data_IF_213278211603
#
_entry.id   IF_213278211603
#
_cell.length_a   1.000
_cell.length_b   1.000
_cell.length_c   1.000
_cell.angle_alpha   90.00
_cell.angle_beta   90.00
_cell.angle_gamma   90.00
#
_symmetry.space_group_name_H-M   'P 1'
#
loop_
_entity.id
_entity.type
_entity.pdbx_description
1 polymer ?
#
# COMPACT_ATOMS: atom_id res chain seq x y z
N UNK A 1 -2.62 4.13 -24.45
CA UNK A 1 -3.36 3.32 -24.13
C UNK A 1 -4.53 2.99 -24.42
N UNK A 2 -5.42 3.69 -24.40
CA UNK A 2 -6.77 3.33 -25.23
C UNK A 2 -6.57 2.75 -26.36
N UNK A 3 -5.91 3.25 -26.86
CA UNK A 3 -5.21 3.08 -28.60
C UNK A 3 -4.48 1.37 -28.71
N UNK A 4 -3.99 1.07 -27.54
CA UNK A 4 -3.19 -0.15 -27.57
C UNK A 4 -4.11 -1.29 -26.64
N UNK A 5 -4.97 -0.75 -26.51
CA UNK A 5 -6.21 -1.73 -25.76
C UNK A 5 -6.71 -1.99 -26.93
N UNK A 6 -7.43 -1.28 -27.62
CA UNK A 6 -8.40 -1.44 -28.71
C UNK A 6 -7.53 -2.36 -30.22
N UNK A 7 -5.84 -1.88 -30.18
CA UNK A 7 -5.61 -3.23 -30.90
C UNK A 7 -5.49 -4.80 -30.29
N UNK A 8 -5.48 -4.93 -29.11
CA UNK A 8 -5.73 -5.92 -28.57
C UNK A 8 -6.75 -6.82 -28.17
N UNK A 9 -7.78 -5.65 -28.58
CA UNK A 9 -9.54 -6.32 -27.96
C UNK A 9 -10.34 -4.77 -28.95
N UNK A 10 -10.31 -5.27 -30.23
CA UNK A 10 -11.08 -4.04 -30.83
C UNK A 10 -12.63 -4.12 -30.67
N UNK A 11 -13.51 -5.39 -29.72
CA UNK A 11 -14.67 -5.05 -29.15
C UNK A 11 -14.41 -4.22 -27.85
N UNK A 12 -13.64 -3.84 -26.83
CA UNK A 12 -13.69 -3.28 -25.65
C UNK A 12 -13.96 -1.85 -26.14
N UNK A 13 -15.30 -1.40 -25.42
CA UNK A 13 -16.06 -0.82 -25.44
C UNK A 13 -15.74 0.46 -24.11
N UNK A 14 -14.90 1.68 -24.34
CA UNK A 14 -14.21 2.60 -23.32
C UNK A 14 -15.45 3.15 -22.85
N UNK A 15 -16.69 3.23 -22.88
CA UNK A 15 -17.45 3.91 -21.95
C UNK A 15 -17.92 2.89 -20.81
N UNK A 16 -17.78 1.81 -21.05
CA UNK A 16 -17.78 1.27 -19.60
C UNK A 16 -16.67 1.08 -18.82
N UNK A 17 -14.95 2.29 -18.65
CA UNK A 17 -14.63 2.48 -18.07
C UNK A 17 -15.03 2.94 -17.08
N UNK A 18 -14.74 1.99 -15.36
CA UNK A 18 -15.05 2.75 -14.58
C UNK A 18 -14.18 3.76 -13.47
N UNK A 19 -12.92 3.72 -13.97
CA UNK A 19 -11.84 4.41 -13.33
C UNK A 19 -10.55 4.30 -14.52
N UNK A 20 -9.71 5.27 -14.12
CA UNK A 20 -8.40 5.59 -15.01
C UNK A 20 -7.70 5.70 -13.31
N UNK A 21 -6.32 5.30 -13.85
CA UNK A 21 -4.88 5.29 -12.94
C UNK A 21 -3.80 5.82 -13.84
N UNK A 22 -2.59 6.43 -13.32
CA UNK A 22 -1.48 6.01 -13.91
C UNK A 22 -0.27 5.80 -12.56
N UNK A 23 0.88 4.88 -13.17
CA UNK A 23 1.97 4.56 -12.11
C UNK A 23 2.92 5.88 -12.40
N UNK A 24 3.51 6.08 -11.78
CA UNK A 24 5.02 6.71 -11.98
C UNK A 24 6.46 5.49 -11.26
N UNK A 25 7.03 5.58 -12.79
CA UNK A 25 8.15 4.27 -12.58
C UNK A 25 9.42 5.07 -12.48
N UNK A 26 10.15 5.12 -11.21
CA UNK A 26 11.59 5.61 -10.54
C UNK A 26 12.47 4.49 -11.72
N UNK A 27 12.43 5.10 -12.75
CA UNK A 27 14.06 4.44 -13.28
C UNK A 27 14.92 5.11 -12.99
N UNK A 28 16.23 4.20 -13.16
CA UNK A 28 17.15 4.99 -12.45
C UNK A 28 17.86 4.71 -13.87
N UNK A 29 19.67 5.52 -13.10
CA UNK A 29 20.54 5.85 -15.08
C UNK A 29 21.72 5.00 -14.71
N UNK A 30 21.50 4.13 -13.11
CA UNK A 30 22.89 3.30 -13.44
C UNK A 30 23.27 2.07 -14.44
N UNK A 31 24.57 2.24 -14.42
CA UNK A 31 25.59 1.06 -15.33
C UNK A 31 24.88 -0.04 -14.71
N UNK A 32 24.56 -0.99 -16.07
CA UNK A 32 24.58 -2.21 -15.68
C UNK A 32 25.86 -2.80 -15.07
N UNK A 33 25.44 -3.75 -14.27
CA UNK A 33 26.65 -4.77 -13.95
C UNK A 33 26.87 -5.76 -13.96
N UNK A 34 26.08 -6.71 -15.01
CA UNK A 34 26.00 -7.84 -15.62
C UNK A 34 27.19 -7.69 -17.17
N UNK A 35 28.05 -8.53 -17.28
CA UNK A 35 28.90 -8.44 -18.03
C UNK A 35 28.46 -8.93 -19.81
N UNK A 36 28.70 -8.03 -20.55
CA UNK A 36 28.47 -7.68 -21.71
C UNK A 36 26.61 -7.62 -21.84
N UNK A 37 26.18 -6.80 -21.25
CA UNK A 37 24.76 -6.15 -21.33
C UNK A 37 24.98 -4.87 -21.25
N UNK A 38 24.93 -4.54 -22.06
CA UNK A 38 24.73 -2.51 -22.77
C UNK A 38 23.24 -2.05 -21.67
N UNK A 39 23.06 -2.11 -20.66
CA UNK A 39 21.97 -1.41 -20.26
C UNK A 39 21.96 -0.34 -19.46
N UNK A 40 21.69 0.70 -19.71
CA UNK A 40 22.07 1.96 -18.75
C UNK A 40 20.81 2.33 -18.11
N UNK A 41 19.92 1.60 -17.95
CA UNK A 41 19.02 2.06 -16.57
C UNK A 41 18.72 0.92 -15.67
N UNK A 42 20.03 0.72 -15.07
CA UNK A 42 19.58 -0.58 -13.93
C UNK A 42 19.84 0.20 -12.54
N UNK A 43 19.31 -0.34 -11.41
CA UNK A 43 19.12 0.27 -10.14
C UNK A 43 20.51 0.67 -9.68
N UNK A 44 19.99 2.02 -8.82
CA UNK A 44 21.44 2.58 -7.81
C UNK A 44 21.82 1.90 -6.87
N UNK A 45 22.83 1.19 -6.59
CA UNK A 45 22.74 0.62 -5.13
C UNK A 45 24.27 0.97 -4.91
N UNK A 46 24.44 2.26 -4.03
CA UNK A 46 25.75 2.66 -4.04
C UNK A 46 25.66 3.30 -2.41
N UNK A 47 26.93 3.13 -2.05
CA UNK A 47 27.34 4.16 -0.36
C UNK A 47 28.02 5.26 -1.46
N UNK A 48 27.79 6.42 -1.60
CA UNK A 48 28.01 7.62 -1.95
C UNK A 48 29.40 8.52 -1.01
N UNK A 49 30.45 8.80 -1.78
CA UNK A 49 31.58 8.71 -1.03
C UNK A 49 31.67 10.69 -0.52
N UNK A 50 30.56 10.95 -0.97
CA UNK A 50 30.67 12.81 -0.68
C UNK A 50 29.64 12.69 0.70
N UNK A 51 28.98 11.60 1.27
CA UNK A 51 27.75 11.28 2.14
C UNK A 51 28.12 10.11 2.96
N UNK A 52 28.74 10.21 4.40
CA UNK A 52 29.02 9.17 5.23
C UNK A 52 27.68 8.50 5.98
N UNK A 53 27.85 6.93 5.79
CA UNK A 53 26.31 6.90 6.48
C UNK A 53 25.33 6.55 5.62
N UNK A 54 25.31 7.34 4.58
CA UNK A 54 23.93 7.05 3.56
C UNK A 54 24.63 6.01 2.79
N UNK A 55 23.34 4.95 2.18
CA UNK A 55 23.20 3.94 1.06
C UNK A 55 22.01 4.73 0.49
N UNK A 56 22.50 4.74 -0.79
CA UNK A 56 21.40 5.11 -2.28
C UNK A 56 21.34 4.18 -3.01
N UNK A 57 19.87 3.54 -3.04
CA UNK A 57 18.91 2.67 -3.51
C UNK A 57 17.91 3.83 -4.23
N UNK A 58 18.38 3.61 -5.34
CA UNK A 58 17.78 4.92 -6.10
C UNK A 58 17.05 3.96 -7.86
N UNK A 59 16.43 4.61 -8.37
CA UNK A 59 15.66 3.88 -9.45
C UNK A 59 15.11 2.55 -9.68
N UNK A 60 14.69 2.05 -8.36
CA UNK A 60 14.21 0.86 -8.28
C UNK A 60 12.48 0.56 -8.25
N UNK A 61 12.65 -0.03 -9.90
CA UNK A 61 11.28 0.07 -10.72
C UNK A 61 10.93 -1.76 -10.19
N UNK A 62 10.16 -2.07 -11.71
CA UNK A 62 10.25 -3.27 -11.73
C UNK A 62 11.45 -4.20 -12.44
N UNK A 63 11.96 -5.62 -11.56
CA UNK A 63 10.90 -6.07 -10.48
C UNK A 63 11.41 -6.21 -9.40
N UNK A 64 11.58 -5.10 -8.80
CA UNK A 64 11.98 -4.47 -7.47
C UNK A 64 11.33 -5.33 -6.05
N UNK A 65 10.38 -5.33 -6.26
CA UNK A 65 9.75 -5.83 -5.08
C UNK A 65 9.89 -7.35 -5.05
N UNK A 66 10.48 -8.48 -5.82
CA UNK A 66 10.70 -10.16 -6.14
C UNK A 66 12.78 -9.13 -5.87
N UNK A 67 13.74 -7.92 -6.17
CA UNK A 67 14.85 -8.17 -6.25
C UNK A 67 14.75 -7.55 -5.02
N UNK A 68 14.10 -7.07 -3.67
CA UNK A 68 13.88 -6.60 -2.54
C UNK A 68 15.13 -7.67 -2.06
N UNK A 69 14.56 -8.78 -1.25
CA UNK A 69 15.32 -9.67 -0.51
C UNK A 69 17.26 -9.75 -0.78
N UNK A 70 17.33 -10.09 -2.73
CA UNK A 70 18.83 -9.63 -2.97
C UNK A 70 19.24 -8.42 -2.54
N UNK A 71 18.57 -7.21 -2.81
CA UNK A 71 19.28 -6.20 -2.54
C UNK A 71 19.51 -5.59 -1.02
N UNK A 72 18.71 -6.00 -0.11
CA UNK A 72 18.87 -6.32 1.17
C UNK A 72 20.19 -7.13 1.66
N UNK A 73 20.31 -8.41 0.71
CA UNK A 73 21.39 -9.04 1.29
C UNK A 73 22.50 -8.15 0.52
N UNK A 74 22.90 -7.33 -0.43
CA UNK A 74 23.83 -6.77 -1.03
C UNK A 74 23.88 -5.02 0.19
N UNK A 75 22.90 -5.00 0.20
CA UNK A 75 23.19 -3.50 1.40
C UNK A 75 23.94 -4.22 2.92
N UNK A 76 23.49 -5.27 3.02
CA UNK A 76 24.46 -5.57 4.57
C UNK A 76 25.71 -5.86 4.33
N UNK A 77 25.82 -6.42 2.76
CA UNK A 77 27.45 -6.60 2.66
C UNK A 77 27.74 -5.52 2.55
N UNK A 78 27.74 -4.54 1.86
CA UNK A 78 27.87 -3.11 1.56
C UNK A 78 28.03 -1.88 3.21
N UNK A 79 27.34 -2.09 4.08
CA UNK A 79 27.07 -2.23 5.83
C UNK A 79 29.02 -2.39 6.03
N UNK A 80 28.55 -3.60 6.05
CA UNK A 80 30.03 -4.43 6.69
C UNK A 80 30.95 -4.23 6.09
N UNK A 81 31.07 -3.88 4.58
CA UNK A 81 32.55 -3.45 4.16
C UNK A 81 33.04 -1.89 4.83
N UNK A 82 31.53 -1.20 4.85
CA UNK A 82 32.14 -0.26 5.68
C UNK A 82 32.35 -0.01 6.96
N UNK A 83 32.27 -0.94 7.95
CA UNK A 83 32.87 -1.36 8.44
C UNK A 83 31.91 -1.15 9.94
N UNK A 84 30.98 -1.08 9.29
CA UNK A 84 29.96 -1.37 10.62
C UNK A 84 29.47 -2.88 11.46
N UNK A 85 29.50 -2.46 12.50
CA UNK A 85 29.26 -3.75 13.83
C UNK A 85 28.09 -4.29 13.47
N UNK A 86 27.63 -5.44 12.40
CA UNK A 86 26.27 -6.02 12.65
C UNK A 86 25.92 -7.06 13.62
N UNK A 87 25.49 -6.99 14.10
CA UNK A 87 25.36 -7.73 15.26
C UNK A 87 23.91 -8.86 15.44
N UNK A 88 23.96 -9.71 15.14
CA UNK A 88 22.88 -10.97 14.55
C UNK A 88 21.81 -10.80 15.96
N UNK A 89 20.71 -10.05 16.00
CA UNK A 89 19.35 -10.31 17.02
C UNK A 89 19.11 -11.83 17.44
N UNK A 90 19.17 -11.93 18.87
CA UNK A 90 19.07 -13.40 19.60
C UNK A 90 17.75 -13.81 19.02
N UNK A 91 16.33 -12.60 19.03
CA UNK A 91 14.72 -13.27 19.02
C UNK A 91 14.87 -12.80 18.14
N UNK A 92 15.03 -12.65 16.68
CA UNK A 92 14.40 -12.76 15.99
C UNK A 92 13.58 -13.52 15.33
N UNK A 93 12.63 -13.03 14.90
CA UNK A 93 11.37 -13.77 14.02
C UNK A 93 10.95 -13.41 13.08
N UNK A 94 11.76 -13.59 11.82
CA UNK A 94 11.62 -14.20 10.22
C UNK A 94 9.93 -14.06 10.38
N UNK A 95 9.02 -14.73 10.89
CA UNK A 95 7.41 -14.91 10.55
C UNK A 95 6.95 -14.08 10.57
N UNK A 96 5.91 -13.59 9.72
CA UNK A 96 5.10 -12.14 9.66
C UNK A 96 3.70 -12.66 9.73
N UNK A 97 3.07 -13.21 10.58
CA UNK A 97 1.81 -13.96 10.11
C UNK A 97 0.80 -13.14 9.17
N UNK A 98 0.15 -14.33 8.30
CA UNK A 98 -0.51 -13.62 7.11
C UNK A 98 -1.99 -12.98 7.88
N UNK A 99 -2.33 -11.80 7.87
CA UNK A 99 -3.37 -11.03 7.68
C UNK A 99 -5.01 -11.95 7.22
N UNK A 100 -5.63 -12.05 8.22
CA UNK A 100 -6.88 -12.55 7.50
C UNK A 100 -7.84 -11.73 6.20
N UNK A 101 -7.70 -12.85 5.39
CA UNK A 101 -8.61 -12.14 4.35
C UNK A 101 -10.11 -12.70 4.30
N UNK A 102 -10.83 -11.94 5.05
CA UNK A 102 -12.43 -12.50 4.86
C UNK A 102 -12.95 -12.83 3.47
N UNK A 103 -13.02 -12.21 2.50
CA UNK A 103 -13.43 -12.75 1.24
C UNK A 103 -12.65 -14.16 0.77
N UNK A 104 -11.85 -14.53 1.18
CA UNK A 104 -10.60 -15.84 0.75
C UNK A 104 -10.83 -17.01 1.94
N UNK A 105 -11.83 -16.43 2.69
CA UNK A 105 -11.94 -17.76 3.86
C UNK A 105 -13.09 -18.46 4.01
N UNK A 106 -12.98 -19.63 4.32
CA UNK A 106 -14.31 -20.63 4.30
C UNK A 106 -15.09 -19.80 4.73
N UNK A 107 -16.36 -20.81 4.75
CA UNK A 107 -17.65 -19.92 5.59
C UNK A 107 -17.50 -20.51 7.00
N UNK A 108 -17.03 -21.46 7.85
CA UNK A 108 -16.49 -21.91 8.82
C UNK A 108 -15.65 -21.34 9.51
N UNK A 109 -13.98 -20.61 8.41
CA UNK A 109 -13.20 -20.02 9.23
C UNK A 109 -13.82 -18.32 9.44
N UNK A 110 -15.03 -17.95 8.26
CA UNK A 110 -15.26 -16.32 8.57
C UNK A 110 -16.03 -16.66 9.92
N UNK A 111 -17.04 -17.70 10.11
CA UNK A 111 -17.89 -17.89 11.66
C UNK A 111 -16.99 -18.03 12.60
N UNK A 112 -15.84 -18.40 12.71
CA UNK A 112 -15.28 -18.53 13.89
C UNK A 112 -14.29 -17.18 14.16
N UNK A 113 -13.93 -16.53 12.70
CA UNK A 113 -13.18 -14.95 12.99
C UNK A 113 -14.24 -14.06 13.81
N UNK A 114 -15.77 -13.69 13.45
CA UNK A 114 -16.76 -13.20 13.70
C UNK A 114 -17.01 -13.46 15.31
N UNK A 115 -16.97 -14.35 15.96
CA UNK A 115 -16.77 -15.07 16.72
C UNK A 115 -16.18 -14.80 17.78
N UNK A 116 -14.78 -14.55 17.04
CA UNK A 116 -13.37 -13.92 17.75
C UNK A 116 -13.38 -12.13 18.31
N UNK A 117 -13.93 -11.94 17.13
CA UNK A 117 -13.96 -10.41 16.84
C UNK A 117 -15.26 -9.79 16.11
N UNK A 118 -16.52 -9.68 16.70
CA UNK A 118 -17.85 -9.35 15.88
C UNK A 118 -17.30 -8.61 14.75
N UNK A 119 -16.68 -7.06 14.74
CA UNK A 119 -16.00 -6.28 13.57
C UNK A 119 -15.83 -7.23 12.20
N UNK A 120 -15.46 -8.50 12.35
CA UNK A 120 -14.90 -9.09 11.10
C UNK A 120 -16.41 -9.19 10.66
N UNK A 121 -17.72 -9.48 11.41
CA UNK A 121 -19.01 -9.31 10.33
C UNK A 121 -19.70 -7.98 10.03
N UNK A 122 -19.07 -7.13 10.55
CA UNK A 122 -19.54 -5.85 9.51
C UNK A 122 -18.79 -5.65 8.02
N UNK A 123 -19.35 -5.81 6.77
CA UNK A 123 -18.98 -5.86 5.52
C UNK A 123 -19.06 -4.60 5.38
N UNK A 124 -17.95 -3.39 5.16
CA UNK A 124 -17.99 -2.13 5.03
C UNK A 124 -17.77 -2.37 3.15
N UNK A 125 -16.83 -2.71 2.67
CA UNK A 125 -17.00 -2.90 1.11
C UNK A 125 -17.49 -4.02 0.49
N UNK A 126 -18.81 -3.63 0.29
CA UNK A 126 -19.48 -4.98 -0.72
C UNK A 126 -18.94 -5.17 -1.76
N UNK A 127 -18.20 -4.73 -2.42
CA UNK A 127 -17.41 -4.86 -3.82
C UNK A 127 -16.87 -6.07 -3.48
N UNK A 128 -15.73 -5.62 -2.60
CA UNK A 128 -14.49 -6.71 -2.07
C UNK A 128 -14.68 -6.83 -1.01
N UNK A 129 -15.64 -7.40 -0.45
CA UNK A 129 -15.76 -7.63 0.72
C UNK A 129 -15.03 -7.81 1.79
N UNK A 130 -14.59 -6.42 2.35
CA UNK A 130 -13.61 -5.72 3.07
C UNK A 130 -14.41 -5.34 4.27
N UNK A 131 -14.02 -6.43 5.46
CA UNK A 131 -15.06 -6.00 6.90
C UNK A 131 -14.02 -5.02 7.65
N UNK A 132 -15.32 -4.22 8.64
CA UNK A 132 -14.38 -3.44 9.54
C UNK A 132 -13.51 -3.86 10.73
N UNK A 133 -13.24 -5.18 10.62
CA UNK A 133 -11.98 -6.02 11.30
C UNK A 133 -10.48 -5.44 10.49
N UNK A 134 -10.73 -6.20 9.44
CA UNK A 134 -9.75 -6.14 8.63
C UNK A 134 -9.40 -4.22 8.39
N UNK A 135 -10.41 -3.27 8.28
CA UNK A 135 -9.71 -2.16 8.04
C UNK A 135 -9.16 -1.52 9.04
N UNK A 136 -10.02 -2.08 10.83
CA UNK A 136 -9.28 -1.21 12.01
C UNK A 136 -7.53 -2.32 12.30
N UNK A 137 -7.66 -3.17 11.34
CA UNK A 137 -6.55 -4.38 11.32
C UNK A 137 -5.37 -3.16 11.02
N UNK A 138 -5.63 -3.12 9.64
CA UNK A 138 -4.59 -2.12 9.05
C UNK A 138 -4.34 -0.57 9.30
N UNK A 139 -5.57 -0.33 10.14
CA UNK A 139 -5.02 1.51 11.06
C UNK A 139 -4.16 1.28 12.47
N UNK A 140 -4.73 -0.24 13.01
CA UNK A 140 -3.59 -0.68 14.06
C UNK A 140 -2.22 -1.37 13.34
N UNK A 141 -2.10 -1.45 12.55
CA UNK A 141 -0.96 -2.08 11.91
C UNK A 141 0.60 -1.41 12.52
N UNK A 142 1.78 -2.23 12.91
CA UNK A 142 2.94 -1.19 13.04
C UNK A 142 3.08 -0.35 11.82
N UNK A 143 2.91 -0.25 11.00
CA UNK A 143 2.70 0.58 9.87
C UNK A 143 1.42 1.12 9.96
N UNK A 144 0.73 2.37 10.70
CA UNK A 144 -0.78 1.96 10.75
C UNK A 144 -1.05 2.73 9.16
N UNK A 145 -2.16 2.69 8.94
CA UNK A 145 -3.19 3.01 7.90
C UNK A 145 -3.72 4.48 8.24
N UNK A 146 -3.40 5.59 7.74
CA UNK A 146 -4.06 7.07 8.17
C UNK A 146 -4.85 7.48 7.19
N UNK A 147 -4.97 7.15 6.24
CA UNK A 147 -5.56 7.89 5.29
C UNK A 147 -6.51 6.67 4.14
N UNK A 148 -7.45 7.11 3.84
CA UNK A 148 -8.37 5.97 2.91
C UNK A 148 -7.32 5.51 2.11
N UNK A 149 -7.03 6.09 1.05
CA UNK A 149 -5.82 5.46 0.22
C UNK A 149 -5.11 4.52 0.56
N UNK A 150 -4.46 4.46 1.79
CA UNK A 150 -3.33 3.73 2.82
C UNK A 150 -4.27 2.53 2.93
N UNK A 151 -5.62 2.74 3.42
CA UNK A 151 -6.36 1.31 4.12
C UNK A 151 -6.96 0.74 2.07
N UNK A 152 -7.05 1.54 1.19
CA UNK A 152 -7.17 1.14 0.03
C UNK A 152 -6.37 0.54 -0.81
N UNK A 153 -5.12 0.70 -0.92
CA UNK A 153 -3.41 -0.81 -0.89
C UNK A 153 -3.92 -1.08 -0.37
N UNK A 154 -3.89 -1.48 0.61
CA UNK A 154 -3.62 -2.64 1.63
C UNK A 154 -4.94 -3.54 1.64
N UNK A 155 -6.13 -2.93 1.63
CA UNK A 155 -7.08 -3.59 1.54
C UNK A 155 -8.33 -4.00 0.05
N UNK A 156 -7.65 -3.47 -0.84
CA UNK A 156 -8.21 -3.19 -2.27
C UNK A 156 -9.85 -2.63 -1.97
N UNK A 157 -10.19 -1.69 -0.83
CA UNK A 157 -11.25 -1.56 -0.20
C UNK A 157 -11.29 -0.38 -1.48
N UNK A 158 -12.54 -0.22 -1.69
CA UNK A 158 -13.25 1.15 -3.03
C UNK A 158 -12.28 1.26 -4.05
N UNK A 159 -11.69 0.01 -4.57
CA UNK A 159 -11.16 -0.78 -5.94
C UNK A 159 -12.46 -1.55 -6.62
N UNK A 160 -13.37 -1.65 -6.21
CA UNK A 160 -14.37 -2.30 -6.76
C UNK A 160 -15.16 -1.66 -7.70
N UNK A 161 -16.38 -1.59 -8.58
CA UNK A 161 -17.23 -1.41 -9.29
C UNK A 161 -17.83 0.43 -8.96
N UNK A 162 -18.10 0.39 -7.32
CA UNK A 162 -18.32 1.74 -6.49
C UNK A 162 -16.80 2.32 -6.82
N UNK A 163 -16.22 2.22 -6.59
CA UNK A 163 -14.94 2.76 -6.77
C UNK A 163 -14.77 3.50 -5.63
N UNK A 164 -15.64 3.39 -4.15
CA UNK A 164 -15.68 4.08 -2.84
C UNK A 164 -16.97 4.65 -2.88
N UNK A 165 -17.88 4.58 -3.77
CA UNK A 165 -19.25 6.14 -3.91
C UNK A 165 -19.37 5.12 -2.15
N UNK A 166 -19.83 3.47 -2.29
CA UNK A 166 -20.39 3.10 -0.89
C UNK A 166 -20.22 3.07 0.27
N UNK A 167 -18.73 2.97 0.05
CA UNK A 167 -18.26 2.97 1.82
C UNK A 167 -17.14 3.85 2.10
N UNK A 168 -17.12 4.96 1.23
CA UNK A 168 -16.17 6.31 1.97
C UNK A 168 -16.72 6.93 3.09
N UNK A 169 -17.82 6.84 3.61
CA UNK A 169 -18.27 7.36 4.71
C UNK A 169 -18.72 6.58 5.82
N UNK A 170 -18.50 5.44 5.44
CA UNK A 170 -18.10 4.66 6.57
C UNK A 170 -16.82 4.49 6.99
N UNK A 171 -16.28 4.62 6.15
CA UNK A 171 -14.28 4.54 5.94
C UNK A 171 -14.06 5.71 6.91
N UNK A 172 -14.36 6.85 6.79
CA UNK A 172 -14.25 8.10 7.08
C UNK A 172 -14.55 8.11 8.40
N UNK A 173 -15.69 7.80 9.21
CA UNK A 173 -16.50 7.22 10.66
C UNK A 173 -14.89 6.43 11.18
N UNK A 174 -14.64 5.08 10.52
CA UNK A 174 -13.94 4.55 11.74
C UNK A 174 -12.16 5.12 11.51
N UNK A 175 -12.20 5.95 10.32
CA UNK A 175 -10.80 6.40 10.63
C UNK A 175 -10.73 7.41 11.54
N UNK A 176 -11.78 8.19 11.67
CA UNK A 176 -12.12 9.40 12.60
C UNK A 176 -12.13 8.79 14.09
N UNK A 177 -12.61 7.59 14.17
CA UNK A 177 -13.25 6.77 15.58
C UNK A 177 -11.79 6.54 15.71
N UNK A 178 -10.94 5.49 14.83
CA UNK A 178 -9.63 4.79 15.66
C UNK A 178 -8.35 5.58 15.87
N UNK A 179 -8.38 6.74 14.93
CA UNK A 179 -7.10 7.82 15.40
C UNK A 179 -7.64 9.15 16.04
N UNK A 180 -9.01 9.05 16.46
CA UNK A 180 -9.29 10.24 17.63
C UNK A 180 -9.33 11.85 17.01
N UNK A 181 -9.57 11.42 15.82
CA UNK A 181 -9.51 13.27 14.81
C UNK A 181 -10.85 13.26 14.33
N UNK A 182 -10.96 14.60 14.40
CA UNK A 182 -12.34 14.65 13.54
C UNK A 182 -12.84 14.33 11.92
N UNK A 183 -13.99 14.22 11.50
CA UNK A 183 -14.03 13.72 10.29
C UNK A 183 -13.19 14.45 9.39
N UNK A 184 -13.67 16.01 9.54
CA UNK A 184 -13.09 17.21 8.61
C UNK A 184 -11.24 16.78 8.22
N UNK A 185 -10.64 16.02 9.26
CA UNK A 185 -9.05 15.90 9.19
C UNK A 185 -9.12 14.52 8.13
N UNK A 186 -10.00 13.81 8.31
CA UNK A 186 -9.95 12.41 7.15
C UNK A 186 -9.69 12.93 6.40
N UNK A 187 -8.43 12.21 5.36
CA UNK A 187 -7.47 12.79 4.51
C UNK A 187 -7.82 11.38 3.04
N UNK A 188 -8.04 11.61 2.20
CA UNK A 188 -7.63 10.62 1.10
C UNK A 188 -6.11 10.32 1.22
N UNK A 189 -5.52 10.76 0.64
CA UNK A 189 -4.29 10.79 0.43
C UNK A 189 -3.10 11.38 1.42
N UNK A 190 -3.03 12.37 2.09
CA UNK A 190 -2.65 13.13 3.15
C UNK A 190 -3.23 14.55 3.14
N UNK A 191 -2.08 15.50 3.09
CA UNK A 191 -2.37 17.23 3.39
C UNK A 191 -3.02 17.45 2.31
N UNK A 192 -3.98 18.23 2.55
CA UNK A 192 -5.15 18.89 1.27
C UNK A 192 -5.86 17.84 0.38
N UNK A 193 -6.43 16.78 1.32
CA UNK A 193 -6.96 15.68 0.38
C UNK A 193 -8.11 15.57 1.19
N UNK A 194 -8.59 16.32 1.95
CA UNK A 194 -9.76 16.25 2.65
C UNK A 194 -10.85 15.84 2.06
N UNK A 195 -11.98 14.82 2.71
CA UNK A 195 -13.09 14.21 2.33
C UNK A 195 -14.45 15.20 2.80
N UNK A 196 -14.20 15.90 3.61
CA UNK A 196 -15.02 16.73 4.04
C UNK A 196 -14.59 18.17 4.27
N UNK A 197 -15.68 19.12 3.59
CA UNK A 197 -14.38 20.83 3.71
C UNK A 197 -15.41 21.15 4.58
N UNK A 198 -16.28 21.52 5.28
CA UNK A 198 -16.82 21.90 6.52
C UNK A 198 -18.32 21.05 7.43
N UNK A 199 -18.59 21.33 8.15
CA UNK A 199 -20.03 21.28 8.21
C UNK A 199 -21.28 21.83 7.82
N UNK A 200 -22.27 20.80 7.86
CA UNK A 200 -22.86 21.71 6.82
C UNK A 200 -24.24 22.41 7.68
N UNK A 201 -24.07 22.02 8.90
CA UNK A 201 -24.91 23.28 9.83
C UNK A 201 -23.81 23.91 10.72
N UNK A 202 -23.20 25.10 10.90
CA UNK A 202 -22.63 25.64 11.73
C UNK A 202 -24.23 26.14 12.38
N UNK A 203 -24.14 26.00 13.62
CA UNK A 203 -24.92 26.57 14.76
C UNK A 203 -24.19 27.37 15.41
N UNK A 204 -24.19 28.54 15.04
CA UNK A 204 -23.96 29.94 15.38
C UNK A 204 -24.16 30.03 16.67
N UNK A 205 -23.30 29.76 18.31
CA UNK A 205 -23.22 29.93 19.22
C UNK A 205 -23.43 31.07 19.38
#
# INVERSE_FOLDING_TARGET
MAEGALKLVPSLNLRYSIANFVGLRPMGNGPCKTPGVVYNNDYIIEIPEEVQGLVNLGGIESPGLTSAPAIAEEVVDMLRDAGEKLVVKKDWDPIRPPRPRFRNMSHKDRQLLVEMDPRFGQVICRCENITEGEIIAEIHAPIPARTYDAIKRRTWLGTGRCQGGFDMTRVVNILSRELGISPLEVTKRGTGSQYLFRETKQVEG
#
